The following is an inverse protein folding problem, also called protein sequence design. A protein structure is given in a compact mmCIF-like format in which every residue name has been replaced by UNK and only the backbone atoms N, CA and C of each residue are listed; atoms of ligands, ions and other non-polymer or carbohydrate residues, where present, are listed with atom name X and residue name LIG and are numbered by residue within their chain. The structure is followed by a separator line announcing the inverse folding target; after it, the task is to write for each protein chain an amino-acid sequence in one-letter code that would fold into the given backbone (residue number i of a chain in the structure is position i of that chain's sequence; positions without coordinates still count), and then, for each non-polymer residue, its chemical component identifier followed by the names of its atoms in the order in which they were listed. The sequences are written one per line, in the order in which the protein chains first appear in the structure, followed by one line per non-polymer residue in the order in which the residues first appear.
data_IF_936157677015
#
_entry.id   IF_936157677015
#
_cell.length_a   1.000
_cell.length_b   1.000
_cell.length_c   1.000
_cell.angle_alpha   90.00
_cell.angle_beta   90.00
_cell.angle_gamma   90.00
#
_symmetry.space_group_name_H-M   'P 1'
#
loop_
_entity.id
_entity.type
_entity.pdbx_description
1 polymer ?
2 non-polymer ?
3 non-polymer ?
4 non-polymer ?
5 water ?
#
# COMPACT_ATOMS: atom_id res chain seq x y z
N UNK A 2 5.00 -12.39 -0.95
CA UNK A 2 5.13 -11.42 0.14
C UNK A 2 3.80 -11.05 0.76
N UNK A 3 3.84 -10.65 2.03
CA UNK A 3 2.67 -10.34 2.83
C UNK A 3 2.67 -8.85 3.10
N UNK A 4 1.61 -8.18 2.70
CA UNK A 4 1.51 -6.72 2.72
C UNK A 4 0.45 -6.29 3.72
N UNK A 5 0.81 -5.32 4.58
CA UNK A 5 -0.08 -4.81 5.62
C UNK A 5 -0.14 -3.30 5.50
N UNK A 6 -1.35 -2.75 5.41
CA UNK A 6 -1.54 -1.31 5.32
C UNK A 6 -2.26 -0.83 6.58
N UNK A 7 -1.63 0.10 7.30
CA UNK A 7 -2.10 0.56 8.60
C UNK A 7 -2.41 2.04 8.49
N UNK A 8 -3.50 2.47 9.12
CA UNK A 8 -3.88 3.88 9.12
C UNK A 8 -3.93 4.42 10.55
N UNK A 9 -3.41 5.65 10.73
CA UNK A 9 -3.45 6.36 12.01
C UNK A 9 -3.94 7.79 11.76
N UNK A 10 -4.62 8.34 12.76
CA UNK A 10 -4.99 9.75 12.78
C UNK A 10 -4.36 10.39 14.01
N UNK A 11 -3.81 11.59 13.84
CA UNK A 11 -3.19 12.30 14.96
C UNK A 11 -3.66 13.74 14.96
N UNK A 12 -3.69 14.41 16.12
CA UNK A 12 -3.95 15.84 16.14
C UNK A 12 -2.89 16.58 15.33
N UNK A 13 -3.29 17.73 14.76
CA UNK A 13 -2.40 18.46 13.86
C UNK A 13 -1.08 18.82 14.52
N UNK A 14 -1.11 19.22 15.79
CA UNK A 14 0.11 19.61 16.48
C UNK A 14 1.00 18.43 16.87
N UNK A 15 0.57 17.21 16.59
CA UNK A 15 1.37 16.03 16.85
C UNK A 15 1.82 15.33 15.58
N UNK A 16 1.57 15.94 14.41
CA UNK A 16 1.90 15.30 13.15
C UNK A 16 3.41 15.07 13.01
N UNK A 17 4.21 16.08 13.39
CA UNK A 17 5.66 15.90 13.32
C UNK A 17 6.16 14.85 14.31
N UNK A 18 5.58 14.82 15.51
CA UNK A 18 5.93 13.77 16.47
C UNK A 18 5.56 12.40 15.92
N UNK A 19 4.39 12.28 15.29
CA UNK A 19 4.03 10.99 14.70
C UNK A 19 5.01 10.59 13.61
N UNK A 20 5.38 11.52 12.73
CA UNK A 20 6.29 11.19 11.65
C UNK A 20 7.63 10.73 12.20
N UNK A 21 8.11 11.38 13.27
CA UNK A 21 9.37 10.95 13.88
C UNK A 21 9.25 9.54 14.44
N UNK A 22 8.11 9.22 15.06
CA UNK A 22 7.90 7.88 15.58
C UNK A 22 7.81 6.86 14.45
N UNK A 23 7.10 7.20 13.37
CA UNK A 23 7.00 6.28 12.25
C UNK A 23 8.34 6.04 11.58
N UNK A 24 9.16 7.08 11.46
CA UNK A 24 10.49 6.91 10.87
C UNK A 24 11.36 6.02 11.75
N UNK A 25 11.21 6.15 13.08
CA UNK A 25 11.90 5.23 13.98
C UNK A 25 11.45 3.79 13.76
N UNK A 26 10.14 3.58 13.66
CA UNK A 26 9.60 2.24 13.45
C UNK A 26 10.11 1.67 12.13
N UNK A 27 10.07 2.47 11.06
CA UNK A 27 10.49 1.97 9.76
C UNK A 27 11.97 1.64 9.74
N UNK A 28 12.80 2.53 10.27
CA UNK A 28 14.23 2.30 10.21
C UNK A 28 14.64 1.19 11.18
N UNK A 29 14.01 1.12 12.35
CA UNK A 29 14.35 0.07 13.30
C UNK A 29 13.91 -1.30 12.83
N UNK A 30 12.75 -1.38 12.19
CA UNK A 30 12.27 -2.68 11.72
C UNK A 30 13.09 -3.15 10.54
N UNK A 31 13.33 -2.26 9.56
CA UNK A 31 14.06 -2.69 8.37
C UNK A 31 15.48 -3.07 8.69
N UNK A 32 16.10 -2.39 9.66
CA UNK A 32 17.49 -2.67 9.99
C UNK A 32 17.65 -3.96 10.79
N UNK A 33 16.69 -4.29 11.66
CA UNK A 33 16.87 -5.33 12.64
C UNK A 33 16.03 -6.59 12.41
N UNK A 34 15.03 -6.53 11.55
CA UNK A 34 14.10 -7.64 11.39
C UNK A 34 14.28 -8.23 10.00
N UNK A 35 14.81 -9.45 9.88
CA UNK A 35 15.11 -10.00 8.55
C UNK A 35 13.87 -10.32 7.72
N UNK A 36 12.73 -10.55 8.36
CA UNK A 36 11.49 -10.79 7.66
C UNK A 36 10.73 -9.53 7.29
N UNK A 37 11.20 -8.35 7.71
CA UNK A 37 10.56 -7.09 7.36
C UNK A 37 11.32 -6.55 6.15
N UNK A 38 10.67 -6.53 4.99
CA UNK A 38 11.35 -6.24 3.74
C UNK A 38 11.20 -4.79 3.29
N UNK A 39 10.07 -4.15 3.58
CA UNK A 39 9.82 -2.79 3.17
C UNK A 39 8.91 -2.15 4.21
N UNK A 40 9.10 -0.86 4.46
CA UNK A 40 8.32 -0.19 5.51
C UNK A 40 8.32 1.31 5.21
N UNK A 41 7.19 1.82 4.75
CA UNK A 41 7.06 3.20 4.30
C UNK A 41 6.01 3.93 5.12
N UNK A 42 6.34 5.15 5.53
CA UNK A 42 5.40 6.07 6.16
C UNK A 42 4.92 7.02 5.09
N UNK A 43 3.60 7.16 4.94
CA UNK A 43 2.99 7.98 3.91
C UNK A 43 2.01 8.93 4.59
N UNK A 44 2.07 10.21 4.23
CA UNK A 44 1.11 11.20 4.71
C UNK A 44 0.06 11.45 3.64
N UNK A 45 -1.21 11.51 4.06
CA UNK A 45 -2.27 11.81 3.11
C UNK A 45 -2.03 13.15 2.45
N UNK A 46 -2.35 13.22 1.15
CA UNK A 46 -2.07 14.44 0.38
C UNK A 46 -2.92 15.62 0.84
N UNK A 47 -4.10 15.38 1.44
CA UNK A 47 -4.93 16.50 1.87
C UNK A 47 -5.36 16.42 3.33
N UNK A 48 -5.54 15.21 3.85
CA UNK A 48 -6.04 15.03 5.21
C UNK A 48 -4.90 15.30 6.17
N UNK A 49 -4.96 16.45 6.85
CA UNK A 49 -3.86 16.95 7.67
C UNK A 49 -3.49 16.01 8.82
N UNK A 50 -4.36 15.08 9.17
CA UNK A 50 -4.17 14.29 10.37
C UNK A 50 -3.81 12.85 10.12
N UNK A 51 -3.87 12.41 8.86
CA UNK A 51 -3.90 10.99 8.53
C UNK A 51 -2.59 10.51 7.95
N UNK A 52 -2.10 9.40 8.47
CA UNK A 52 -0.86 8.76 8.02
C UNK A 52 -1.12 7.28 7.74
N UNK A 53 -0.32 6.72 6.85
CA UNK A 53 -0.41 5.31 6.50
C UNK A 53 0.96 4.67 6.63
N UNK A 54 0.98 3.45 7.15
CA UNK A 54 2.19 2.63 7.15
C UNK A 54 1.96 1.50 6.15
N UNK A 55 2.83 1.43 5.15
CA UNK A 55 2.79 0.41 4.10
C UNK A 55 3.94 -0.54 4.36
N UNK A 56 3.60 -1.72 4.88
CA UNK A 56 4.57 -2.67 5.40
C UNK A 56 4.57 -3.93 4.56
N UNK A 57 5.77 -4.46 4.28
CA UNK A 57 5.90 -5.69 3.48
C UNK A 57 6.75 -6.68 4.25
N UNK A 58 6.28 -7.94 4.29
CA UNK A 58 6.94 -9.02 5.02
C UNK A 58 7.12 -10.26 4.14
N UNK A 59 8.06 -11.11 4.56
CA UNK A 59 8.27 -12.38 3.87
C UNK A 59 6.99 -13.21 3.83
N UNK A 60 6.24 -13.22 4.93
CA UNK A 60 5.03 -14.02 5.06
C UNK A 60 4.29 -13.53 6.29
N UNK A 61 3.13 -14.14 6.58
CA UNK A 61 2.36 -13.68 7.74
C UNK A 61 3.15 -13.86 9.03
N UNK A 62 3.90 -14.95 9.15
CA UNK A 62 4.67 -15.18 10.37
C UNK A 62 5.64 -14.04 10.64
N UNK A 63 6.22 -13.46 9.58
CA UNK A 63 7.15 -12.35 9.77
C UNK A 63 6.45 -11.09 10.26
N UNK A 64 5.23 -10.84 9.79
CA UNK A 64 4.44 -9.75 10.37
C UNK A 64 4.16 -10.00 11.84
N UNK A 65 3.69 -11.20 12.18
CA UNK A 65 3.41 -11.53 13.57
C UNK A 65 4.68 -11.43 14.43
N UNK A 66 5.84 -11.79 13.87
CA UNK A 66 7.11 -11.56 14.58
C UNK A 66 7.36 -10.08 14.80
N UNK A 67 7.18 -9.26 13.77
CA UNK A 67 7.31 -7.80 13.89
C UNK A 67 6.44 -7.33 15.04
N UNK A 68 5.24 -7.88 15.13
CA UNK A 68 4.25 -7.45 16.10
C UNK A 68 4.67 -7.76 17.53
N UNK A 69 5.58 -8.73 17.67
CA UNK A 69 6.05 -9.16 18.97
C UNK A 69 7.45 -8.63 19.32
N UNK A 70 8.03 -7.85 18.43
CA UNK A 70 9.39 -7.34 18.59
C UNK A 70 9.42 -6.01 19.36
N UNK A 71 10.63 -5.57 19.65
CA UNK A 71 10.84 -4.38 20.49
C UNK A 71 10.66 -3.07 19.74
N UNK A 72 10.82 -3.06 18.41
CA UNK A 72 10.69 -1.80 17.68
C UNK A 72 9.26 -1.27 17.76
N UNK A 73 8.29 -2.12 17.45
CA UNK A 73 6.89 -1.71 17.49
C UNK A 73 6.48 -1.31 18.90
N UNK A 74 7.03 -1.96 19.92
CA UNK A 74 6.67 -1.62 21.29
C UNK A 74 7.10 -0.19 21.62
N UNK A 75 8.29 0.22 21.20
CA UNK A 75 8.68 1.60 21.44
C UNK A 75 7.88 2.59 20.58
N UNK A 76 7.52 2.19 19.35
CA UNK A 76 6.68 3.05 18.52
C UNK A 76 5.39 3.40 19.25
N UNK A 77 4.73 2.39 19.84
CA UNK A 77 3.49 2.66 20.57
C UNK A 77 3.73 3.47 21.83
N UNK A 78 4.88 3.30 22.50
CA UNK A 78 5.22 4.16 23.64
C UNK A 78 5.32 5.62 23.21
N UNK A 79 5.81 5.87 22.00
CA UNK A 79 5.96 7.24 21.52
C UNK A 79 4.61 7.87 21.17
N UNK A 80 3.67 7.10 20.64
CA UNK A 80 2.45 7.69 20.08
C UNK A 80 1.21 7.52 20.95
N UNK A 81 1.29 6.76 22.04
CA UNK A 81 0.10 6.36 22.79
C UNK A 81 -0.76 7.54 23.22
N UNK A 82 -0.15 8.63 23.67
CA UNK A 82 -0.95 9.70 24.28
C UNK A 82 -1.86 10.41 23.29
N UNK A 83 -1.55 10.39 22.00
CA UNK A 83 -2.26 11.25 21.07
C UNK A 83 -2.83 10.56 19.84
N UNK A 84 -2.34 9.37 19.47
CA UNK A 84 -2.72 8.80 18.18
C UNK A 84 -4.02 8.01 18.27
N UNK A 85 -4.70 7.90 17.14
CA UNK A 85 -5.86 7.02 17.01
C UNK A 85 -5.51 5.94 16.01
N UNK A 86 -5.60 4.69 16.44
CA UNK A 86 -5.23 3.55 15.61
C UNK A 86 -4.54 2.48 16.43
N UNK A 87 -4.04 1.44 15.77
CA UNK A 87 -4.02 1.19 14.31
C UNK A 87 -5.38 0.80 13.75
N UNK A 88 -5.73 1.29 12.55
CA UNK A 88 -6.78 0.71 11.73
C UNK A 88 -6.12 -0.02 10.57
N UNK A 89 -6.39 -1.31 10.44
CA UNK A 89 -5.80 -2.08 9.33
C UNK A 89 -6.69 -1.90 8.10
N UNK A 90 -6.17 -1.21 7.09
CA UNK A 90 -6.90 -1.06 5.85
C UNK A 90 -6.94 -2.37 5.07
N UNK A 91 -5.84 -3.11 5.07
CA UNK A 91 -5.84 -4.46 4.51
C UNK A 91 -4.63 -5.22 4.98
N UNK A 92 -4.75 -6.53 4.88
CA UNK A 92 -3.62 -7.46 4.93
C UNK A 92 -3.81 -8.40 3.75
N UNK A 93 -2.72 -8.67 3.00
CA UNK A 93 -2.90 -9.47 1.81
C UNK A 93 -1.58 -9.97 1.26
N UNK A 94 -1.66 -10.68 0.15
CA UNK A 94 -0.50 -11.32 -0.47
C UNK A 94 -0.30 -10.78 -1.87
N UNK A 95 0.95 -10.49 -2.22
CA UNK A 95 1.24 -9.96 -3.55
C UNK A 95 1.10 -11.07 -4.58
N UNK A 96 0.53 -10.72 -5.74
CA UNK A 96 0.50 -11.63 -6.88
C UNK A 96 1.89 -11.56 -7.53
N UNK A 97 2.59 -12.70 -7.55
CA UNK A 97 3.98 -12.73 -7.96
C UNK A 97 4.17 -13.04 -9.44
N UNK A 98 5.40 -12.83 -9.92
CA UNK A 98 5.82 -13.16 -11.26
C UNK A 98 5.84 -12.01 -12.24
N UNK A 99 5.27 -10.85 -11.90
CA UNK A 99 5.32 -9.72 -12.81
C UNK A 99 6.72 -9.16 -12.98
N UNK A 100 6.86 -8.26 -13.95
CA UNK A 100 8.11 -7.56 -14.16
C UNK A 100 8.41 -6.62 -13.01
N UNK B 2 8.06 10.84 -3.34
CA UNK B 2 7.33 9.97 -4.23
C UNK B 2 5.85 10.04 -3.88
N UNK B 3 4.99 9.73 -4.84
CA UNK B 3 3.54 9.88 -4.72
C UNK B 3 2.95 8.49 -4.78
N UNK B 4 2.25 8.12 -3.71
CA UNK B 4 1.73 6.78 -3.52
C UNK B 4 0.21 6.78 -3.64
N UNK B 5 -0.30 5.83 -4.42
CA UNK B 5 -1.72 5.72 -4.75
C UNK B 5 -2.15 4.29 -4.50
N UNK B 6 -3.07 4.10 -3.55
CA UNK B 6 -3.63 2.80 -3.24
C UNK B 6 -5.06 2.72 -3.77
N UNK B 7 -5.31 1.74 -4.63
CA UNK B 7 -6.57 1.54 -5.32
C UNK B 7 -7.15 0.21 -4.88
N UNK B 8 -8.47 0.15 -4.72
CA UNK B 8 -9.15 -1.07 -4.33
C UNK B 8 -10.18 -1.43 -5.39
N UNK B 9 -10.26 -2.73 -5.71
CA UNK B 9 -11.23 -3.24 -6.65
C UNK B 9 -11.91 -4.45 -6.04
N UNK B 10 -13.18 -4.64 -6.37
CA UNK B 10 -13.92 -5.86 -6.06
C UNK B 10 -14.36 -6.54 -7.35
N UNK B 11 -14.26 -7.87 -7.38
CA UNK B 11 -14.63 -8.65 -8.56
C UNK B 11 -15.35 -9.91 -8.12
N UNK B 12 -16.21 -10.46 -8.98
CA UNK B 12 -16.81 -11.77 -8.69
C UNK B 12 -15.71 -12.78 -8.42
N UNK B 13 -15.99 -13.71 -7.50
CA UNK B 13 -14.95 -14.63 -7.05
C UNK B 13 -14.40 -15.47 -8.19
N UNK B 14 -15.25 -15.84 -9.15
CA UNK B 14 -14.73 -16.61 -10.27
C UNK B 14 -13.96 -15.76 -11.28
N UNK B 15 -13.91 -14.44 -11.09
CA UNK B 15 -13.11 -13.55 -11.91
C UNK B 15 -11.84 -13.08 -11.21
N UNK B 16 -11.52 -13.65 -10.05
CA UNK B 16 -10.37 -13.17 -9.28
C UNK B 16 -9.07 -13.39 -10.05
N UNK B 17 -8.88 -14.60 -10.60
CA UNK B 17 -7.66 -14.85 -11.35
C UNK B 17 -7.56 -13.96 -12.58
N UNK B 18 -8.67 -13.75 -13.29
CA UNK B 18 -8.68 -12.87 -14.45
C UNK B 18 -8.31 -11.44 -14.06
N UNK B 19 -8.86 -10.95 -12.94
CA UNK B 19 -8.49 -9.62 -12.50
C UNK B 19 -7.00 -9.53 -12.17
N UNK B 20 -6.48 -10.52 -11.46
CA UNK B 20 -5.06 -10.49 -11.08
C UNK B 20 -4.17 -10.42 -12.32
N UNK B 21 -4.49 -11.20 -13.36
CA UNK B 21 -3.76 -11.12 -14.62
C UNK B 21 -3.85 -9.73 -15.23
N UNK B 22 -5.05 -9.14 -15.24
CA UNK B 22 -5.20 -7.80 -15.79
C UNK B 22 -4.38 -6.79 -14.99
N UNK B 23 -4.36 -6.93 -13.67
CA UNK B 23 -3.53 -6.06 -12.85
C UNK B 23 -2.05 -6.16 -13.16
N UNK B 24 -1.56 -7.38 -13.38
CA UNK B 24 -0.15 -7.57 -13.73
C UNK B 24 0.13 -7.05 -15.13
N UNK B 25 -0.83 -7.19 -16.05
CA UNK B 25 -0.71 -6.57 -17.36
C UNK B 25 -0.53 -5.05 -17.22
N UNK B 26 -1.36 -4.43 -16.37
CA UNK B 26 -1.22 -3.00 -16.08
C UNK B 26 0.15 -2.70 -15.48
N UNK B 27 0.55 -3.47 -14.47
CA UNK B 27 1.86 -3.26 -13.84
C UNK B 27 3.02 -3.40 -14.84
N UNK B 28 3.05 -4.52 -15.58
CA UNK B 28 4.09 -4.73 -16.59
C UNK B 28 4.19 -3.56 -17.56
N UNK B 29 3.06 -3.16 -18.16
CA UNK B 29 3.11 -2.14 -19.19
C UNK B 29 3.42 -0.77 -18.63
N UNK B 30 2.92 -0.48 -17.44
CA UNK B 30 3.16 0.83 -16.84
C UNK B 30 4.60 0.98 -16.39
N UNK B 31 5.14 -0.03 -15.69
CA UNK B 31 6.52 0.07 -15.24
C UNK B 31 7.49 0.21 -16.40
N UNK B 32 7.25 -0.54 -17.47
CA UNK B 32 8.21 -0.61 -18.57
C UNK B 32 8.22 0.68 -19.39
N UNK B 33 7.05 1.25 -19.66
CA UNK B 33 6.91 2.30 -20.66
C UNK B 33 6.71 3.69 -20.09
N UNK B 34 6.51 3.83 -18.79
CA UNK B 34 6.23 5.13 -18.19
C UNK B 34 7.37 5.51 -17.26
N UNK B 35 8.22 6.47 -17.62
CA UNK B 35 9.37 6.79 -16.76
C UNK B 35 8.97 7.30 -15.38
N UNK B 36 7.78 7.86 -15.24
CA UNK B 36 7.29 8.35 -13.99
C UNK B 36 6.64 7.32 -13.09
N UNK B 37 6.45 6.10 -13.57
CA UNK B 37 5.87 5.02 -12.79
C UNK B 37 6.99 4.14 -12.24
N UNK B 38 7.09 4.10 -10.92
CA UNK B 38 8.26 3.54 -10.23
C UNK B 38 8.01 2.18 -9.59
N UNK B 39 6.78 1.89 -9.18
CA UNK B 39 6.49 0.63 -8.54
C UNK B 39 5.00 0.41 -8.74
N UNK B 40 4.59 -0.86 -8.90
CA UNK B 40 3.20 -1.15 -9.20
C UNK B 40 2.95 -2.60 -8.83
N UNK B 41 2.24 -2.81 -7.73
CA UNK B 41 2.02 -4.13 -7.17
C UNK B 41 0.53 -4.44 -7.12
N UNK B 42 0.19 -5.69 -7.37
CA UNK B 42 -1.17 -6.20 -7.27
C UNK B 42 -1.22 -7.09 -6.03
N UNK B 43 -2.16 -6.80 -5.12
CA UNK B 43 -2.24 -7.49 -3.84
C UNK B 43 -3.64 -8.08 -3.69
N UNK B 44 -3.72 -9.38 -3.37
CA UNK B 44 -5.00 -10.01 -3.07
C UNK B 44 -5.26 -10.00 -1.57
N UNK B 45 -6.47 -9.61 -1.17
CA UNK B 45 -6.81 -9.65 0.24
C UNK B 45 -6.66 -11.07 0.78
N UNK B 46 -6.17 -11.19 2.01
CA UNK B 46 -5.90 -12.50 2.60
C UNK B 46 -7.16 -13.33 2.84
N UNK B 47 -8.33 -12.71 2.97
CA UNK B 47 -9.55 -13.45 3.28
C UNK B 47 -10.73 -13.08 2.40
N UNK B 48 -10.84 -11.81 1.99
CA UNK B 48 -11.93 -11.40 1.12
C UNK B 48 -11.68 -11.94 -0.28
N UNK B 49 -12.55 -12.86 -0.72
CA UNK B 49 -12.40 -13.60 -1.97
C UNK B 49 -12.51 -12.72 -3.20
N UNK B 50 -12.95 -11.48 -3.05
CA UNK B 50 -13.32 -10.63 -4.16
C UNK B 50 -12.45 -9.41 -4.30
N UNK B 51 -11.62 -9.12 -3.31
CA UNK B 51 -11.01 -7.81 -3.18
C UNK B 51 -9.52 -7.84 -3.47
N UNK B 52 -9.09 -6.86 -4.26
CA UNK B 52 -7.71 -6.67 -4.67
C UNK B 52 -7.32 -5.21 -4.49
N UNK B 53 -6.04 -4.98 -4.31
CA UNK B 53 -5.48 -3.64 -4.13
C UNK B 53 -4.33 -3.46 -5.10
N UNK B 54 -4.25 -2.28 -5.70
CA UNK B 54 -3.09 -1.89 -6.50
C UNK B 54 -2.33 -0.84 -5.70
N UNK B 55 -1.07 -1.13 -5.43
CA UNK B 55 -0.18 -0.24 -4.68
C UNK B 55 0.79 0.37 -5.69
N UNK B 56 0.56 1.63 -6.00
CA UNK B 56 1.23 2.31 -7.11
C UNK B 56 2.10 3.46 -6.60
N UNK B 57 3.30 3.59 -7.16
CA UNK B 57 4.23 4.66 -6.76
C UNK B 57 4.70 5.41 -8.00
N UNK B 58 4.64 6.75 -7.93
CA UNK B 58 4.98 7.66 -9.02
C UNK B 58 5.99 8.69 -8.53
N UNK B 59 6.73 9.29 -9.47
CA UNK B 59 7.67 10.32 -9.05
C UNK B 59 6.94 11.50 -8.43
N UNK B 60 5.76 11.83 -8.94
CA UNK B 60 4.95 12.93 -8.43
C UNK B 60 3.52 12.76 -8.93
N UNK B 61 2.64 13.69 -8.51
CA UNK B 61 1.25 13.62 -8.94
C UNK B 61 1.12 13.73 -10.45
N UNK B 62 1.92 14.61 -11.08
CA UNK B 62 1.86 14.75 -12.53
C UNK B 62 2.13 13.42 -13.23
N UNK B 63 3.00 12.61 -12.65
CA UNK B 63 3.29 11.30 -13.24
C UNK B 63 2.09 10.36 -13.10
N UNK B 64 1.36 10.46 -11.99
CA UNK B 64 0.14 9.67 -11.86
C UNK B 64 -0.91 10.13 -12.87
N UNK B 65 -1.06 11.44 -13.05
CA UNK B 65 -2.04 11.95 -14.01
C UNK B 65 -1.65 11.55 -15.43
N UNK B 66 -0.35 11.45 -15.71
CA UNK B 66 0.09 10.98 -17.03
C UNK B 66 -0.25 9.51 -17.21
N UNK B 67 -0.04 8.70 -16.19
CA UNK B 67 -0.42 7.29 -16.23
C UNK B 67 -1.91 7.16 -16.55
N UNK B 68 -2.71 8.02 -15.92
CA UNK B 68 -4.13 8.01 -16.11
C UNK B 68 -4.52 8.36 -17.56
N UNK B 69 -3.61 9.03 -18.26
CA UNK B 69 -3.83 9.45 -19.65
C UNK B 69 -3.15 8.57 -20.69
N UNK B 70 -2.54 7.48 -20.25
CA UNK B 70 -1.77 6.61 -21.13
C UNK B 70 -2.56 5.38 -21.58
N UNK B 71 -1.94 4.62 -22.49
CA UNK B 71 -2.62 3.52 -23.15
C UNK B 71 -2.77 2.29 -22.26
N UNK B 72 -1.82 2.05 -21.36
CA UNK B 72 -1.84 0.81 -20.57
C UNK B 72 -3.05 0.75 -19.67
N UNK B 73 -3.32 1.84 -18.95
CA UNK B 73 -4.50 1.87 -18.09
C UNK B 73 -5.78 1.71 -18.89
N UNK B 74 -5.82 2.27 -20.11
CA UNK B 74 -6.98 2.07 -20.96
C UNK B 74 -7.13 0.61 -21.35
N UNK B 75 -6.01 -0.05 -21.65
CA UNK B 75 -6.05 -1.48 -21.95
C UNK B 75 -6.48 -2.28 -20.73
N UNK B 76 -6.02 -1.88 -19.55
CA UNK B 76 -6.42 -2.55 -18.31
C UNK B 76 -7.93 -2.47 -18.12
N UNK B 77 -8.52 -1.28 -18.34
CA UNK B 77 -9.96 -1.15 -18.16
C UNK B 77 -10.74 -1.94 -19.20
N UNK B 78 -10.21 -2.08 -20.41
CA UNK B 78 -10.87 -2.91 -21.40
C UNK B 78 -10.96 -4.37 -20.94
N UNK B 79 -9.97 -4.82 -20.17
CA UNK B 79 -9.97 -6.22 -19.74
C UNK B 79 -11.00 -6.48 -18.64
N UNK B 80 -11.21 -5.51 -17.74
CA UNK B 80 -11.96 -5.74 -16.52
C UNK B 80 -13.36 -5.14 -16.53
N UNK B 81 -13.68 -4.33 -17.54
CA UNK B 81 -14.87 -3.47 -17.49
C UNK B 81 -16.15 -4.28 -17.28
N UNK B 82 -16.24 -5.48 -17.86
CA UNK B 82 -17.47 -6.24 -17.79
C UNK B 82 -17.80 -6.78 -16.40
N UNK B 83 -16.85 -6.76 -15.46
CA UNK B 83 -17.08 -7.45 -14.19
C UNK B 83 -16.58 -6.74 -12.94
N UNK B 84 -15.65 -5.79 -13.03
CA UNK B 84 -15.02 -5.23 -11.84
C UNK B 84 -15.79 -4.03 -11.30
N UNK B 85 -15.62 -3.80 -10.00
CA UNK B 85 -16.17 -2.63 -9.31
C UNK B 85 -15.01 -1.78 -8.82
N UNK B 86 -14.95 -0.54 -9.24
CA UNK B 86 -13.86 0.34 -8.88
C UNK B 86 -13.48 1.24 -10.04
N UNK B 87 -12.40 2.01 -9.90
CA UNK B 87 -11.49 2.09 -8.75
C UNK B 87 -12.05 2.84 -7.57
N UNK B 88 -11.75 2.38 -6.36
CA UNK B 88 -11.96 3.15 -5.15
C UNK B 88 -10.59 3.54 -4.63
N UNK B 89 -10.32 4.85 -4.54
CA UNK B 89 -9.02 5.28 -4.05
C UNK B 89 -9.02 5.26 -2.53
N UNK B 90 -8.27 4.31 -1.95
CA UNK B 90 -8.12 4.27 -0.50
C UNK B 90 -7.33 5.45 0.02
N UNK B 91 -6.24 5.80 -0.66
CA UNK B 91 -5.55 7.05 -0.37
C UNK B 91 -4.66 7.45 -1.53
N UNK B 92 -4.31 8.73 -1.54
CA UNK B 92 -3.23 9.27 -2.35
C UNK B 92 -2.38 10.10 -1.41
N UNK B 93 -1.07 9.94 -1.44
CA UNK B 93 -0.26 10.61 -0.45
C UNK B 93 1.20 10.63 -0.85
N UNK B 94 2.01 11.23 0.01
CA UNK B 94 3.43 11.43 -0.25
C UNK B 94 4.25 10.73 0.81
N UNK B 95 5.36 10.12 0.38
CA UNK B 95 6.18 9.39 1.33
C UNK B 95 6.94 10.33 2.24
N UNK B 96 6.98 9.98 3.51
CA UNK B 96 7.80 10.63 4.52
C UNK B 96 9.15 9.94 4.47
N UNK B 97 10.18 10.63 3.97
CA UNK B 97 11.48 9.99 3.80
C UNK B 97 12.40 10.23 5.01
X LIG C 1 -11.18 9.91 13.95
X LIG C 1 -10.12 9.26 13.65
X LIG C 1 -11.81 10.76 13.27
X LIG C 1 -11.78 9.62 15.38
X LIG D 1 3.44 -1.17 13.09
X LIG D 1 4.68 -1.17 13.22
X LIG D 1 2.73 -1.95 12.42
X LIG D 1 2.68 -0.05 13.88
X LIG E 1 3.02 9.61 23.94
X LIG E 1 2.60 8.54 24.73
X LIG E 1 3.80 10.58 24.87
X LIG E 1 2.95 11.27 25.74
X LIG E 1 4.57 11.52 23.94
X LIG E 1 5.05 12.56 24.73
X LIG F 1 9.94 -7.96 -1.54
X LIG F 1 10.36 -8.98 -2.40
X LIG F 1 10.34 -6.64 -2.20
X LIG F 1 9.59 -6.38 -3.34
X LIG F 1 10.14 -5.57 -1.12
X LIG F 1 10.12 -4.34 -1.77
X LIG G 1 16.44 -14.16 4.66
X LIG G 1 16.23 -15.10 5.48
X LIG G 1 15.66 -13.24 4.30
X LIG G 1 17.86 -14.12 4.00
X LIG H 1 7.32 -10.79 -8.55
X LIG H 1 6.29 -10.35 -7.98
X LIG H 1 7.71 -11.99 -8.67
X LIG H 1 8.23 -9.71 -9.22
X LIG I 1 1.51 23.46 13.72
X LIG I 1 2.22 22.65 14.61
X LIG I 1 0.90 22.52 12.65
X LIG I 1 -0.23 21.87 13.13
X LIG I 1 2.03 21.57 12.26
X LIG I 1 1.67 20.30 12.73
X LIG J 1 -3.60 -15.78 7.07
X LIG J 1 -3.52 -16.27 8.26
X LIG J 1 -2.99 -14.79 6.50
X LIG J 1 -4.59 -16.50 6.19
X LIG K 1 10.29 3.67 -4.04
X LIG K 1 11.45 3.95 -3.64
X LIG K 1 9.18 3.87 -3.46
X LIG K 1 10.20 3.00 -5.45
X LIG L 1 1.02 17.60 0.38
X LIG L 1 0.06 17.29 -0.61
X LIG L 1 -0.17 18.43 -1.57
X LIG L 1 -1.36 18.19 -2.31
X LIG L 1 -2.56 18.34 -4.35
X LIG L 1 -1.28 18.65 -3.65
X LIG L 1 -2.47 18.62 -5.73
X LIG M 1 -4.87 -16.98 2.55
X LIG M 1 -5.62 -16.55 3.49
X LIG M 1 -4.01 -17.90 2.60
X LIG M 1 -5.07 -16.30 1.16
X LIG N 1 -7.83 -17.06 -15.87
X LIG N 1 -8.47 -16.17 -15.04
X LIG N 1 -6.33 -16.99 -15.53
X LIG N 1 -5.56 -17.64 -16.48
X LIG N 1 -6.01 -15.49 -15.47
X LIG N 1 -4.77 -15.35 -14.85
X LIG O 1 -18.91 -3.62 -3.63
X LIG O 1 -19.21 -3.15 -2.50
X LIG O 1 -17.86 -3.46 -4.30
X LIG O 1 -20.02 -4.53 -4.26
X LIG P 1 -13.91 -16.68 -15.25
X LIG P 1 -13.58 -17.98 -15.61
X LIG P 1 -12.76 -15.76 -15.72
X LIG P 1 -11.56 -16.46 -15.88
X LIG P 1 -13.27 -15.14 -17.05
X LIG P 1 -12.43 -14.06 -17.33
X LIG Q 1 -4.52 2.08 -12.47
X LIG Q 1 -4.49 3.00 -11.63
X LIG Q 1 -3.64 1.75 -13.31
X LIG Q 1 -5.83 1.24 -12.52
#
# INVERSE_FOLDING_TARGET
MTYHVLVQFDVPSDKAEAFAAAGLFDANGSLQNEPGTLRFEVIRDENNRNRFYLDEVYEDEAAFLQHCRNETIARFYELIDSYAFGPLFLFKGYRVEGGAAL
MTYHVLVQFDVPSDKAEAFAAAGLFDANGSLQNEPGTLRFEVIRDENNRNRFYLDEVYEDEAAFLQHCRNETIARFYELIDSYAFGPLFLFKGYRVEGGAAL
ACT C O OXT CH3
ACT C O OXT CH3
GOL C1 O1 C2 O2 C3 O3
GOL C1 O1 C2 O2 C3 O3
ACT C O OXT CH3
ACT C O OXT CH3
GOL C1 O1 C2 O2 C3 O3
ACT C O OXT CH3
ACT C O OXT CH3
1PE OH2 C12 C22 OH3 C13 C23 OH4
ACT C O OXT CH3
GOL C1 O1 C2 O2 C3 O3
ACT C O OXT CH3
GOL C1 O1 C2 O2 C3 O3
ACT C O OXT CH3
#
